data_IF_328904836149
#
_entry.id   IF_328904836149
#
_cell.length_a   1.000
_cell.length_b   1.000
_cell.length_c   1.000
_cell.angle_alpha   90.00
_cell.angle_beta   90.00
_cell.angle_gamma   90.00
#
_symmetry.space_group_name_H-M   'P 1'
#
loop_
_entity.id
_entity.type
_entity.pdbx_description
1 polymer ?
#
# COMPACT_ATOMS: atom_id res chain seq x y z
N UNK A 1 65.60 20.90 -10.13
CA UNK A 1 64.50 21.00 -9.39
C UNK A 1 63.24 21.47 -10.08
N UNK A 2 62.51 19.95 -9.67
CA UNK A 2 61.83 18.86 -9.96
C UNK A 2 60.54 18.62 -9.23
N UNK A 3 59.15 19.60 -10.06
CA UNK A 3 58.03 19.53 -9.22
C UNK A 3 57.41 18.21 -9.55
N UNK A 4 57.10 17.29 -8.68
CA UNK A 4 56.08 16.46 -8.11
C UNK A 4 54.32 16.78 -8.50
N UNK A 5 53.87 16.67 -9.87
CA UNK A 5 52.64 16.61 -9.35
C UNK A 5 51.80 15.70 -9.02
N UNK A 6 51.53 15.75 -7.78
CA UNK A 6 50.65 14.64 -7.21
C UNK A 6 49.36 14.78 -7.59
N UNK A 7 48.70 13.17 -8.32
CA UNK A 7 47.58 12.90 -9.35
C UNK A 7 46.56 12.80 -8.15
N UNK A 8 45.82 13.27 -7.69
CA UNK A 8 44.73 12.99 -6.87
C UNK A 8 43.69 11.97 -7.75
N UNK A 9 43.48 10.44 -7.73
CA UNK A 9 42.48 9.91 -8.32
C UNK A 9 41.53 9.94 -6.87
N UNK A 10 40.63 11.34 -7.06
CA UNK A 10 39.02 10.92 -6.55
C UNK A 10 38.65 9.71 -7.06
N UNK A 11 38.22 8.37 -6.36
CA UNK A 11 37.36 7.67 -6.61
C UNK A 11 35.65 7.58 -6.42
N UNK A 12 35.13 8.15 -7.75
CA UNK A 12 34.22 8.42 -7.23
C UNK A 12 33.26 6.79 -7.76
N UNK A 13 33.07 6.23 -6.52
CA UNK A 13 32.33 5.19 -6.06
C UNK A 13 30.42 5.44 -6.56
N UNK A 14 30.56 5.54 -8.05
CA UNK A 14 29.18 6.10 -8.53
C UNK A 14 28.22 4.54 -8.15
N UNK A 15 27.40 4.69 -7.01
CA UNK A 15 26.56 3.74 -6.49
C UNK A 15 25.59 3.92 -7.40
N UNK A 16 25.52 2.64 -8.99
CA UNK A 16 24.38 2.38 -9.49
C UNK A 16 23.78 1.66 -9.19
N UNK A 17 22.35 2.22 -8.76
CA UNK A 17 21.32 1.72 -8.18
C UNK A 17 20.77 1.06 -9.24
N UNK A 18 20.32 -0.36 -9.14
CA UNK A 18 20.44 -1.03 -10.31
C UNK A 18 18.52 -0.63 -10.39
N UNK A 19 18.34 -0.42 -11.61
CA UNK A 19 16.95 0.00 -12.01
C UNK A 19 15.87 -1.69 -12.31
N UNK A 20 16.94 -2.44 -12.94
CA UNK A 20 15.94 -4.01 -13.36
C UNK A 20 15.98 -5.08 -12.23
N UNK A 21 16.13 -4.79 -11.00
CA UNK A 21 16.20 -4.87 -9.26
C UNK A 21 15.31 -4.82 -8.79
N UNK A 22 14.77 -3.72 -9.14
CA UNK A 22 13.46 -2.59 -8.40
C UNK A 22 12.19 -3.51 -9.51
N UNK A 23 12.05 -3.24 -10.67
CA UNK A 23 11.45 -4.11 -11.67
C UNK A 23 10.93 -4.91 -11.17
N UNK A 24 12.13 -5.97 -11.18
CA UNK A 24 11.39 -7.43 -10.32
C UNK A 24 10.86 -7.80 -9.51
N UNK A 25 11.10 -7.19 -8.38
CA UNK A 25 10.40 -7.15 -6.89
C UNK A 25 8.74 -6.72 -6.96
N UNK A 26 8.97 -5.44 -8.06
CA UNK A 26 7.52 -5.02 -8.28
C UNK A 26 6.66 -6.06 -9.30
N UNK A 27 7.09 -7.13 -10.40
CA UNK A 27 6.48 -7.61 -11.22
C UNK A 27 5.72 -8.84 -10.79
N UNK A 28 6.61 -8.97 -9.34
CA UNK A 28 5.95 -10.13 -8.31
C UNK A 28 4.73 -9.96 -7.87
N UNK A 29 4.24 -8.57 -7.65
CA UNK A 29 2.64 -8.18 -7.21
C UNK A 29 1.83 -8.42 -7.97
N UNK A 30 2.31 -8.42 -9.46
CA UNK A 30 1.19 -8.64 -10.45
C UNK A 30 1.15 -10.00 -11.39
N UNK A 31 2.13 -11.40 -10.24
CA UNK A 31 1.77 -12.12 -9.94
C UNK A 31 0.18 -12.60 -9.17
N UNK A 32 0.17 -11.73 -7.66
CA UNK A 32 -0.68 -11.84 -7.19
C UNK A 32 -2.48 -11.82 -7.53
N UNK A 33 -3.09 -12.66 -7.95
CA UNK A 33 -4.20 -12.90 -8.46
C UNK A 33 -5.37 -12.35 -7.38
N UNK A 34 -5.14 -13.21 -5.69
CA UNK A 34 -5.56 -12.80 -4.96
C UNK A 34 -4.97 -12.73 -3.29
N UNK A 35 -5.19 -12.15 -2.72
CA UNK A 35 -4.39 -11.74 -1.40
C UNK A 35 -5.46 -11.99 0.06
N UNK A 36 -5.39 -12.57 0.60
CA UNK A 36 -6.52 -12.63 1.96
C UNK A 36 -5.21 -13.03 3.38
N UNK A 37 -5.59 -11.84 4.22
CA UNK A 37 -4.92 -12.09 5.70
C UNK A 37 -5.51 -11.26 6.53
N UNK A 38 -5.23 -11.58 7.95
CA UNK A 38 -5.64 -10.87 9.18
C UNK A 38 -4.62 -9.61 8.92
N UNK A 39 -4.82 -8.63 9.52
CA UNK A 39 -4.09 -7.47 9.88
C UNK A 39 -4.14 -6.66 11.47
N UNK A 40 -3.26 -6.05 11.74
CA UNK A 40 -3.26 -5.02 12.71
C UNK A 40 -2.82 -3.68 12.06
N UNK A 41 -3.46 -2.71 12.32
CA UNK A 41 -3.15 -1.19 11.89
C UNK A 41 -2.55 -0.62 13.54
N UNK A 42 -1.54 0.23 13.09
CA UNK A 42 -1.28 0.86 14.37
C UNK A 42 -1.26 2.21 13.59
N UNK A 43 -1.57 3.44 14.57
CA UNK A 43 -2.45 4.84 14.21
C UNK A 43 -1.05 5.69 14.88
N UNK A 44 -0.11 6.08 14.45
CA UNK A 44 0.79 7.04 15.63
C UNK A 44 0.21 8.71 15.28
N UNK A 45 0.53 9.11 16.65
CA UNK A 45 0.65 10.92 16.82
C UNK A 45 1.91 11.17 16.32
N UNK A 46 1.97 12.79 16.34
CA UNK A 46 3.05 13.79 15.96
C UNK A 46 4.19 13.00 16.54
N UNK A 47 4.28 12.71 17.59
CA UNK A 47 5.51 11.92 19.06
C UNK A 47 5.63 10.54 18.59
N UNK A 48 5.30 9.50 17.87
CA UNK A 48 6.00 8.44 17.21
C UNK A 48 5.17 7.56 17.97
N UNK A 49 4.46 7.95 19.05
CA UNK A 49 3.69 7.51 20.11
C UNK A 49 2.40 6.50 19.45
N UNK A 50 1.99 5.38 19.82
CA UNK A 50 0.96 4.65 19.53
C UNK A 50 -0.32 4.97 19.93
N UNK A 51 -1.15 5.59 18.91
CA UNK A 51 -2.30 6.63 19.68
C UNK A 51 -3.49 5.44 19.41
N UNK A 52 -3.63 4.49 18.45
CA UNK A 52 -4.93 3.48 18.32
C UNK A 52 -4.05 2.39 17.35
N UNK A 53 -4.94 1.17 17.92
CA UNK A 53 -4.55 0.18 17.25
C UNK A 53 -6.30 -0.30 16.73
N UNK A 54 -6.20 -1.19 15.38
CA UNK A 54 -7.52 -1.34 14.53
C UNK A 54 -6.79 -2.77 14.24
N UNK A 55 -7.94 -3.72 14.10
CA UNK A 55 -7.74 -4.91 13.76
C UNK A 55 -8.66 -5.53 12.78
N UNK A 56 -8.59 -7.06 11.72
CA UNK A 56 -9.41 -6.60 11.22
C UNK A 56 -8.78 -7.79 10.02
N UNK A 57 -9.50 -8.20 8.92
CA UNK A 57 -9.10 -8.44 7.75
C UNK A 57 -8.84 -7.90 5.98
N UNK A 58 -8.25 -8.38 5.79
CA UNK A 58 -8.45 -7.77 4.46
C UNK A 58 -8.09 -8.63 3.27
N UNK A 59 -8.90 -8.55 2.35
CA UNK A 59 -9.32 -9.54 1.16
C UNK A 59 -9.14 -8.72 -0.21
N UNK A 60 -8.12 -8.96 -1.24
CA UNK A 60 -7.92 -8.51 -2.73
C UNK A 60 -8.26 -9.96 -3.55
N UNK A 61 -8.89 -9.09 -4.75
CA UNK A 61 -9.34 -9.71 -5.97
C UNK A 61 -9.02 -9.30 -6.97
N UNK A 62 -8.11 -9.48 -7.74
CA UNK A 62 -7.90 -8.67 -9.07
C UNK A 62 -9.18 -8.48 -10.17
N UNK A 63 -9.66 -7.50 -10.65
CA UNK A 63 -8.18 -6.69 -11.11
C UNK A 63 -8.54 -5.34 -10.02
N UNK A 64 -9.29 -5.29 -9.40
CA UNK A 64 -9.51 -4.15 -8.44
C UNK A 64 -10.84 -4.21 -7.29
N UNK A 65 -11.17 -5.63 -6.81
CA UNK A 65 -11.82 -5.77 -5.81
C UNK A 65 -11.02 -6.09 -4.58
N UNK A 66 -11.79 -5.63 -3.25
CA UNK A 66 -11.12 -5.54 -2.34
C UNK A 66 -12.20 -5.51 -1.24
N UNK A 67 -11.97 -6.09 0.21
CA UNK A 67 -12.71 -5.97 1.26
C UNK A 67 -11.95 -5.76 2.58
N UNK A 68 -11.85 -4.73 2.92
CA UNK A 68 -11.10 -4.54 4.05
C UNK A 68 -12.16 -4.19 5.68
N UNK A 69 -12.31 -4.99 6.58
CA UNK A 69 -13.08 -4.91 7.45
C UNK A 69 -11.94 -4.75 8.50
N UNK A 70 -12.39 -3.71 9.55
CA UNK A 70 -12.12 -3.39 11.01
C UNK A 70 -13.22 -3.53 12.03
N UNK A 71 -12.79 -4.98 13.20
CA UNK A 71 -13.54 -5.22 13.83
C UNK A 71 -13.51 -4.11 15.38
N UNK A 72 -12.26 -3.54 15.29
CA UNK A 72 -12.11 -2.85 16.65
C UNK A 72 -11.58 -2.15 16.27
N UNK A 73 -11.33 -0.43 17.04
CA UNK A 73 -12.05 -0.28 18.01
C UNK A 73 -13.77 -0.06 17.25
N UNK A 74 -13.65 0.35 15.87
CA UNK A 74 -14.87 0.76 15.19
C UNK A 74 -14.99 -0.10 14.45
N UNK A 75 -16.16 -1.30 14.16
CA UNK A 75 -16.85 -1.92 13.06
C UNK A 75 -16.93 -0.67 11.81
N UNK A 76 -16.15 -0.70 10.55
CA UNK A 76 -15.97 -0.56 9.64
C UNK A 76 -15.74 -1.56 8.36
N UNK A 77 -16.56 -1.24 7.13
CA UNK A 77 -16.31 -2.42 6.05
C UNK A 77 -15.76 -1.43 4.79
N UNK A 78 -14.90 -1.73 4.37
CA UNK A 78 -14.28 -0.63 2.89
C UNK A 78 -14.01 -2.08 1.99
N UNK A 79 -15.37 -1.54 0.91
CA UNK A 79 -15.52 -2.71 -0.03
C UNK A 79 -15.34 -2.31 -1.45
N UNK A 80 -14.54 -2.71 -1.89
CA UNK A 80 -14.88 -2.41 -3.55
C UNK A 80 -15.19 -3.33 -4.87
N UNK A 81 -15.80 -3.25 -5.67
CA UNK A 81 -16.25 -4.38 -6.56
C UNK A 81 -15.28 -4.11 -8.31
N UNK A 82 -14.64 -2.64 -7.89
CA UNK A 82 -13.67 -2.82 -9.31
C UNK A 82 -14.15 -1.32 -9.40
N UNK A 83 -14.88 -1.08 -9.59
CA UNK A 83 -15.74 0.09 -10.29
C UNK A 83 -16.05 1.56 -8.86
N UNK A 84 -16.95 1.00 -7.79
CA UNK A 84 -17.38 1.86 -6.71
C UNK A 84 -16.40 1.50 -5.57
N UNK A 85 -16.62 2.13 -4.38
CA UNK A 85 -15.69 1.91 -3.28
C UNK A 85 -16.98 2.67 -1.83
N UNK A 86 -17.10 1.20 -1.30
CA UNK A 86 -18.39 1.37 -0.74
C UNK A 86 -17.37 1.50 1.00
N UNK A 87 -18.47 2.32 1.89
CA UNK A 87 -17.57 2.55 3.25
C UNK A 87 -19.10 2.59 3.83
N UNK A 88 -18.57 1.13 4.97
CA UNK A 88 -19.90 1.36 5.61
C UNK A 88 -19.56 1.22 7.07
N UNK A 89 -20.37 1.87 7.68
CA UNK A 89 -20.16 2.02 8.72
C UNK A 89 -21.62 1.21 9.85
N UNK A 90 -20.69 0.17 10.24
CA UNK A 90 -21.78 -1.02 11.29
C UNK A 90 -22.48 -0.36 12.16
N UNK A 91 -22.05 0.45 12.98
CA UNK A 91 -22.52 0.87 14.65
C UNK A 91 -23.47 2.18 14.21
N UNK A 92 -23.21 2.89 12.80
CA UNK A 92 -23.94 4.22 12.55
C UNK A 92 -25.28 3.62 11.39
N UNK A 93 -25.24 2.23 10.33
CA UNK A 93 -25.72 2.09 9.86
C UNK A 93 -25.74 2.62 8.16
N UNK A 94 -24.83 3.63 8.04
CA UNK A 94 -24.43 4.34 7.03
C UNK A 94 -23.41 3.70 6.44
N UNK A 95 -23.74 4.02 4.79
CA UNK A 95 -23.02 3.97 3.92
C UNK A 95 -22.79 4.61 2.97
N UNK A 96 -21.39 5.10 2.36
CA UNK A 96 -20.86 6.04 1.28
C UNK A 96 -20.31 5.11 0.23
N UNK A 97 -20.89 5.34 -0.93
CA UNK A 97 -21.00 5.17 -2.06
C UNK A 97 -19.69 6.31 -3.01
N UNK A 98 -18.68 6.09 -3.48
CA UNK A 98 -17.56 6.93 -4.51
C UNK A 98 -17.56 6.18 -5.47
N UNK A 99 -16.69 6.89 -6.73
CA UNK A 99 -15.89 6.16 -7.79
C UNK A 99 -14.68 5.83 -6.91
N UNK A 100 -14.45 4.38 -7.03
CA UNK A 100 -13.07 3.87 -7.07
C UNK A 100 -11.31 4.77 -7.40
N UNK A 101 -11.82 4.94 -8.38
CA UNK A 101 -11.01 5.73 -9.63
C UNK A 101 -10.59 7.40 -9.04
N UNK A 102 -11.36 7.53 -8.31
CA UNK A 102 -11.03 8.91 -7.24
C UNK A 102 -10.32 9.31 -6.03
N UNK A 103 -10.61 8.05 -5.71
CA UNK A 103 -10.17 7.37 -4.22
C UNK A 103 -8.70 6.62 -4.23
N UNK A 104 -8.81 5.52 -5.02
CA UNK A 104 -7.50 5.15 -5.13
C UNK A 104 -6.09 5.78 -5.70
N UNK A 105 -6.25 6.98 -6.43
CA UNK A 105 -4.86 7.41 -7.09
C UNK A 105 -4.53 7.69 -5.45
N UNK A 106 -4.53 8.03 -4.45
CA UNK A 106 -4.42 8.81 -3.11
C UNK A 106 -3.50 7.72 -2.27
N UNK A 107 -4.22 6.45 -2.77
CA UNK A 107 -3.90 5.36 -1.01
C UNK A 107 -2.54 4.56 -1.68
N UNK A 108 -1.65 3.81 -0.82
CA UNK A 108 -1.17 3.13 -1.37
C UNK A 108 -1.47 1.42 -1.87
N UNK A 109 -2.88 1.36 -1.67
CA UNK A 109 -3.19 0.47 -3.15
C UNK A 109 -3.31 0.53 -4.75
N UNK A 110 -3.12 1.62 -5.08
CA UNK A 110 -2.82 2.11 -6.29
C UNK A 110 -2.08 1.19 -6.61
N UNK A 111 -0.91 0.75 -6.44
CA UNK A 111 -0.11 -0.45 -6.65
C UNK A 111 -0.86 -1.82 -6.46
N UNK A 112 -1.47 -2.04 -5.79
CA UNK A 112 -2.35 -3.81 -6.15
C UNK A 112 -3.04 -3.25 -7.55
N UNK A 113 -3.38 -2.56 -7.90
CA UNK A 113 -4.27 -2.11 -9.28
C UNK A 113 -3.72 -2.18 -10.41
N UNK A 114 -2.49 -1.23 -10.37
CA UNK A 114 -1.55 -0.56 -11.52
C UNK A 114 -0.48 -1.42 -11.72
N UNK A 115 0.29 -0.92 -12.99
CA UNK A 115 1.77 -1.55 -13.62
C UNK A 115 2.84 -0.84 -12.92
N UNK A 116 3.81 -1.67 -12.75
CA UNK A 116 5.28 -0.91 -12.52
C UNK A 116 5.25 0.11 -13.42
N UNK A 117 5.25 0.10 -14.69
CA UNK A 117 5.32 1.77 -15.38
C UNK A 117 4.30 3.01 -14.63
N UNK A 118 3.30 2.45 -14.27
CA UNK A 118 2.36 3.67 -13.77
C UNK A 118 2.96 4.31 -12.82
N UNK A 119 2.76 3.30 -11.71
CA UNK A 119 3.61 2.95 -10.43
C UNK A 119 4.54 3.96 -10.34
N UNK A 120 5.74 3.49 -11.52
CA UNK A 120 6.88 4.44 -11.77
C UNK A 120 6.49 5.65 -12.03
N UNK A 121 5.79 6.15 -12.69
CA UNK A 121 5.78 7.57 -12.96
C UNK A 121 5.24 8.34 -11.88
N UNK A 122 4.49 7.96 -10.70
CA UNK A 122 4.04 8.67 -9.31
C UNK A 122 4.53 8.75 -8.41
N UNK A 123 5.58 7.45 -8.48
CA UNK A 123 6.77 7.19 -7.16
C UNK A 123 7.81 7.25 -7.28
N UNK A 124 9.18 7.93 -6.81
CA UNK A 124 10.30 7.32 -6.69
C UNK A 124 10.27 5.99 -6.02
N UNK A 125 10.61 5.27 -6.82
CA UNK A 125 10.88 3.38 -5.99
C UNK A 125 12.65 3.31 -6.01
N UNK A 126 12.66 2.86 -4.56
CA UNK A 126 14.26 2.63 -3.90
C UNK A 126 13.63 0.79 -3.64
N UNK A 127 14.97 0.08 -3.80
CA UNK A 127 14.56 -1.48 -3.20
C UNK A 127 15.71 -1.40 -2.27
N UNK A 128 15.61 -2.01 -0.89
CA UNK A 128 16.71 -2.27 -0.07
C UNK A 128 16.68 -3.75 0.52
N UNK A 129 17.73 -4.82 0.17
CA UNK A 129 17.80 -6.25 0.17
C UNK A 129 18.29 -6.00 1.74
N UNK A 130 17.79 -6.73 2.27
CA UNK A 130 18.32 -7.06 3.79
C UNK A 130 18.58 -8.87 3.81
N UNK A 131 19.10 -9.37 4.81
CA UNK A 131 19.52 -10.61 4.94
C UNK A 131 18.80 -11.76 4.90
N UNK A 132 16.91 -10.80 5.91
CA UNK A 132 15.73 -11.62 5.92
C UNK A 132 14.76 -10.80 5.45
N UNK A 133 14.62 -10.20 4.80
CA UNK A 133 13.74 -9.28 3.80
C UNK A 133 14.27 -8.44 2.78
N UNK A 134 13.55 -7.80 2.36
CA UNK A 134 13.38 -6.79 1.12
C UNK A 134 12.64 -5.72 1.72
N UNK A 135 12.84 -4.55 1.71
CA UNK A 135 12.35 -3.37 1.64
C UNK A 135 12.14 -2.16 0.32
N UNK A 136 10.72 -2.48 0.19
CA UNK A 136 10.29 -1.07 -1.27
C UNK A 136 10.10 -0.01 -0.49
N UNK A 137 10.84 1.24 -1.09
CA UNK A 137 10.55 2.28 -0.52
C UNK A 137 9.41 3.47 -1.86
N UNK A 138 8.70 3.91 -1.33
CA UNK A 138 8.21 4.66 -2.69
C UNK A 138 7.88 5.94 -1.86
N UNK A 139 8.15 7.30 -2.51
CA UNK A 139 8.10 8.69 -2.45
C UNK A 139 7.38 9.08 -3.34
N UNK A 140 6.13 10.11 -3.10
CA UNK A 140 5.32 10.48 -3.79
C UNK A 140 6.30 11.61 -4.79
N UNK A 141 6.12 11.83 -6.20
CA UNK A 141 6.84 12.92 -6.85
C UNK A 141 5.59 14.12 -6.96
N UNK A 142 4.46 13.97 -6.69
CA UNK A 142 3.69 15.00 -6.55
C UNK A 142 3.65 15.28 -4.55
N UNK A 143 4.13 16.58 -4.95
CA UNK A 143 3.94 17.29 -3.06
C UNK A 143 2.87 17.29 -3.24
N UNK A 144 1.96 18.02 -3.44
CA UNK A 144 0.27 18.01 -3.11
C UNK A 144 -0.04 16.62 -2.84
N UNK A 145 -0.05 15.69 -3.08
CA UNK A 145 -0.40 14.20 -2.70
C UNK A 145 -0.59 14.47 -0.57
N UNK A 146 -1.75 13.56 -0.18
CA UNK A 146 -1.51 13.66 0.74
C UNK A 146 -0.69 12.20 1.47
N UNK A 147 -0.73 11.17 0.28
CA UNK A 147 0.16 10.24 0.69
C UNK A 147 1.76 10.90 0.26
N UNK A 148 2.27 11.24 1.52
CA UNK A 148 4.21 11.27 1.25
C UNK A 148 4.96 10.42 0.73
N UNK A 149 4.93 9.29 1.29
CA UNK A 149 5.36 8.27 1.26
C UNK A 149 4.56 6.98 1.47
N UNK A 150 5.25 5.76 1.24
CA UNK A 150 4.97 4.43 2.01
C UNK A 150 6.28 3.54 2.19
N UNK A 151 6.22 2.69 2.58
CA UNK A 151 7.03 1.11 2.10
C UNK A 151 6.52 -0.24 2.50
N UNK A 152 7.07 -0.92 1.95
CA UNK A 152 6.21 -2.20 1.77
C UNK A 152 7.10 -2.97 2.41
N UNK A 153 7.50 -3.96 3.43
CA UNK A 153 8.09 -5.24 3.62
C UNK A 153 7.71 -6.43 3.36
N UNK A 154 8.40 -7.01 2.35
CA UNK A 154 8.82 -8.60 1.70
C UNK A 154 9.39 -9.40 3.17
N UNK A 155 8.45 -10.76 3.11
CA UNK A 155 9.87 -11.67 3.84
C UNK A 155 8.96 -13.01 2.98
N UNK A 156 10.59 -13.62 2.19
CA UNK A 156 10.01 -14.17 1.30
C UNK A 156 8.44 -14.55 0.04
N UNK A 157 8.92 -13.36 -0.52
CA UNK A 157 7.82 -12.52 -1.46
C UNK A 157 6.64 -12.23 -1.32
N UNK A 158 6.09 -12.53 0.26
CA UNK A 158 5.34 -12.37 1.01
C UNK A 158 5.11 -10.63 1.25
N UNK A 159 4.03 -10.25 1.46
CA UNK A 159 3.65 -8.85 2.11
C UNK A 159 3.41 -8.74 3.46
N UNK A 160 4.52 -8.43 4.31
CA UNK A 160 4.28 -8.72 5.45
C UNK A 160 3.80 -7.39 6.10
N UNK A 161 4.38 -6.31 5.77
CA UNK A 161 4.08 -5.10 6.50
C UNK A 161 3.72 -4.22 5.57
N UNK A 162 2.82 -2.75 5.46
CA UNK A 162 2.91 -1.76 4.88
C UNK A 162 3.29 -0.07 5.62
N UNK A 163 4.38 0.32 5.61
CA UNK A 163 4.02 1.93 6.38
C UNK A 163 4.07 3.10 5.52
N UNK A 164 3.29 3.71 6.06
CA UNK A 164 2.78 4.98 5.24
C UNK A 164 2.93 5.96 5.85
N UNK A 165 3.10 6.96 5.80
CA UNK A 165 3.55 8.98 5.70
C UNK A 165 2.34 9.29 5.14
N UNK A 166 1.45 9.77 6.10
CA UNK A 166 0.19 10.87 5.43
C UNK A 166 0.32 11.96 5.83
N UNK A 167 0.40 13.41 5.07
CA UNK A 167 0.68 14.44 5.78
C UNK A 167 -0.63 15.50 6.55
N UNK A 168 -1.54 14.76 6.35
CA UNK A 168 -3.03 14.94 7.39
C UNK A 168 -3.30 13.94 8.04
N UNK A 169 -2.66 12.89 8.09
CA UNK A 169 -3.40 12.22 9.12
C UNK A 169 -2.21 10.98 9.88
N UNK A 170 -0.90 11.71 9.34
CA UNK A 170 -0.31 11.06 10.73
C UNK A 170 0.43 9.46 9.71
N UNK A 171 1.37 8.91 10.67
CA UNK A 171 1.78 7.53 10.12
C UNK A 171 0.49 6.34 10.07
N UNK A 172 0.87 5.93 9.55
CA UNK A 172 0.29 4.41 9.68
C UNK A 172 1.65 3.07 9.78
N UNK A 173 1.29 2.36 10.52
CA UNK A 173 1.76 0.82 10.00
C UNK A 173 1.13 -0.29 10.08
N UNK A 174 0.39 -1.42 9.00
CA UNK A 174 0.16 -2.06 9.04
C UNK A 174 0.78 -3.22 8.79
N UNK A 175 0.46 -4.75 9.83
CA UNK A 175 1.23 -5.86 9.96
C UNK A 175 0.08 -6.69 9.17
N UNK A 176 0.29 -7.38 8.60
CA UNK A 176 -0.45 -8.73 8.33
C UNK A 176 0.26 -10.11 8.49
N UNK A 177 -1.52 -10.93 9.05
CA UNK A 177 -1.05 -12.19 9.35
C UNK A 177 -1.60 -13.31 8.77
N UNK A 178 -1.28 -14.41 9.17
CA UNK A 178 -1.66 -15.97 8.45
C UNK A 178 -2.31 -15.38 6.65
N UNK A 179 -1.32 -15.05 6.13
CA UNK A 179 -1.66 -14.77 4.74
C UNK A 179 -1.67 -15.71 3.48
N UNK A 180 -2.36 -15.57 2.45
CA UNK A 180 -3.08 -16.64 2.07
C UNK A 180 -2.95 -15.39 0.75
N UNK A 181 -2.41 -16.38 -0.39
CA UNK A 181 -2.36 -15.62 -2.04
C UNK A 181 -2.74 -16.99 -2.91
N UNK A 182 -3.25 -16.17 -3.97
CA UNK A 182 -3.56 -16.86 -5.45
C UNK A 182 -4.91 -18.23 -4.91
N UNK A 183 -5.59 -17.84 -3.83
CA UNK A 183 -6.76 -18.75 -3.46
C UNK A 183 -7.82 -18.10 -4.05
N UNK A 184 -8.73 -19.49 -4.23
CA UNK A 184 -10.01 -18.92 -4.76
C UNK A 184 -10.58 -18.23 -3.66
N UNK A 185 -10.99 -17.06 -4.20
CA UNK A 185 -12.12 -16.07 -4.03
C UNK A 185 -13.17 -15.46 -4.28
N UNK A 186 -14.60 -16.31 -3.63
CA UNK A 186 -15.57 -15.79 -3.92
C UNK A 186 -16.26 -14.59 -4.53
N UNK A 187 -16.44 -13.97 -5.68
CA UNK A 187 -16.58 -12.32 -6.43
C UNK A 187 -17.92 -12.01 -5.36
N UNK A 188 -18.82 -12.79 -4.65
CA UNK A 188 -20.50 -11.98 -4.13
C UNK A 188 -20.08 -11.33 -2.80
N UNK A 189 -18.65 -11.48 -2.33
CA UNK A 189 -18.17 -10.79 -1.02
C UNK A 189 -18.01 -9.72 -1.41
N UNK A 190 -17.50 -8.82 -2.73
CA UNK A 190 -17.44 -7.50 -2.89
C UNK A 190 -18.90 -6.57 -3.42
N UNK A 191 -19.81 -7.55 -3.60
CA UNK A 191 -20.98 -7.54 -3.71
C UNK A 191 -22.00 -6.46 -2.76
N UNK A 192 -22.15 -5.17 -3.19
CA UNK A 192 -22.86 -4.21 -2.17
C UNK A 192 -24.23 -3.54 -2.82
N UNK A 193 -24.30 -3.92 -3.91
CA UNK A 193 -25.53 -2.91 -5.05
C UNK A 193 -27.20 -2.84 -4.23
N UNK A 194 -27.28 -4.08 -3.14
CA UNK A 194 -28.02 -3.80 -1.97
C UNK A 194 -28.20 -3.59 -1.12
N UNK A 195 -27.49 -2.70 -0.81
CA UNK A 195 -27.38 -1.98 0.62
C UNK A 195 -28.28 -0.77 1.00
N UNK A 196 -29.84 -1.18 1.46
CA UNK A 196 -30.67 -0.21 1.25
C UNK A 196 -30.23 0.68 2.30
N UNK A 197 -30.36 2.30 2.08
CA UNK A 197 -29.92 3.58 2.87
C UNK A 197 -28.62 3.97 2.43
N UNK A 198 -28.31 3.71 1.20
CA UNK A 198 -26.76 4.07 0.78
C UNK A 198 -26.76 5.90 0.22
N UNK A 199 -25.71 6.44 0.64
CA UNK A 199 -25.86 7.76 0.31
C UNK A 199 -24.69 7.82 -0.76
N UNK A 200 -25.33 8.14 -2.00
CA UNK A 200 -24.40 8.13 -3.08
C UNK A 200 -23.83 9.46 -3.51
N UNK A 201 -22.91 9.65 -3.42
CA UNK A 201 -21.75 10.99 -3.86
C UNK A 201 -21.49 10.70 -5.07
N UNK A 202 -21.74 11.61 -6.07
CA UNK A 202 -20.53 11.67 -7.69
C UNK A 202 -19.92 12.58 -7.52
#
# INVERSE_FOLDING_TARGET
>A
RDSLISFVIIFFCLNTYSFGEVTNSLARFNLIESFEADFTQKVFDGESTVEEIVKGKFIFKRPANFLWISDSPYNQQIKSDGEYLSIYDVDFEQNIIRSLSDEIKHSPLYMLFNDVSEISNEYLIEENKLNSHTVLNFTNRNENNNVESFSIKLESDLIKSLSIMDRVSGQFEINFEDIEINKYVDSSIFDFHNIDNAQVFE
#
